data_IF_719625182666
#
_entry.id   IF_719625182666
#
_cell.length_a   1.000
_cell.length_b   1.000
_cell.length_c   1.000
_cell.angle_alpha   90.00
_cell.angle_beta   90.00
_cell.angle_gamma   90.00
#
_symmetry.space_group_name_H-M   'P 1'
#
loop_
_entity.id
_entity.type
_entity.pdbx_description
1 polymer ?
#
# COMPACT_ATOMS: atom_id res chain seq x y z
N UNK A 1 7.72 -9.66 22.79
CA UNK A 1 6.41 -10.27 22.90
C UNK A 1 5.00 -9.48 22.88
N UNK A 2 3.91 -9.33 22.59
CA UNK A 2 3.23 -8.85 22.38
C UNK A 2 2.26 -8.99 24.43
N UNK A 3 2.11 -8.39 25.13
CA UNK A 3 1.17 -8.68 26.22
C UNK A 3 0.44 -9.70 26.18
N UNK A 4 -0.28 -10.24 27.15
CA UNK A 4 -0.88 -11.39 27.57
C UNK A 4 -2.59 -11.09 27.46
N UNK A 5 -2.81 -9.79 27.87
CA UNK A 5 -4.26 -9.39 27.86
C UNK A 5 -4.29 -8.21 26.96
N UNK A 6 -5.30 -7.74 26.32
CA UNK A 6 -5.44 -6.85 25.51
C UNK A 6 -6.19 -7.49 23.76
N UNK A 7 -6.32 -6.30 22.83
CA UNK A 7 -6.71 -6.42 21.69
C UNK A 7 -5.11 -6.27 20.78
N UNK A 8 -3.90 -6.66 20.82
CA UNK A 8 -2.42 -6.62 20.47
C UNK A 8 -2.44 -6.94 19.05
N UNK A 9 -2.07 -6.63 17.92
CA UNK A 9 -1.42 -7.55 16.97
C UNK A 9 -0.50 -7.05 16.36
N UNK A 10 0.63 -7.56 15.79
CA UNK A 10 1.98 -7.94 15.35
C UNK A 10 1.77 -7.06 14.02
N UNK A 11 3.01 -5.75 13.82
CA UNK A 11 3.27 -5.34 12.49
C UNK A 11 3.55 -6.74 11.45
N UNK A 12 2.73 -6.40 10.14
CA UNK A 12 2.65 -7.27 9.07
C UNK A 12 3.08 -6.75 7.80
N UNK A 13 3.84 -7.40 7.22
CA UNK A 13 4.47 -6.80 5.87
C UNK A 13 4.11 -7.85 4.76
N UNK A 14 3.17 -7.84 4.08
CA UNK A 14 2.75 -8.89 2.72
C UNK A 14 3.69 -8.26 1.66
N UNK A 15 5.07 -8.95 0.89
CA UNK A 15 5.15 -8.81 -0.14
C UNK A 15 4.98 -9.28 -1.38
N UNK A 16 4.81 -9.03 -2.31
CA UNK A 16 4.41 -9.55 -3.72
C UNK A 16 3.18 -9.90 -3.80
N UNK A 17 2.29 -8.79 -2.98
CA UNK A 17 0.63 -8.94 -3.02
C UNK A 17 -0.02 -8.42 -4.78
N UNK A 18 -0.72 -9.34 -5.12
CA UNK A 18 -1.43 -9.04 -6.57
C UNK A 18 -2.23 -8.19 -6.25
N UNK A 19 -2.31 -7.22 -7.21
CA UNK A 19 -3.37 -6.28 -7.57
C UNK A 19 -5.01 -6.89 -6.89
N UNK A 20 -5.09 -8.22 -7.15
CA UNK A 20 -6.34 -8.54 -7.15
C UNK A 20 -7.09 -9.11 -5.65
N UNK A 21 -5.62 -9.09 -5.22
CA UNK A 21 -5.59 -9.47 -3.54
C UNK A 21 -6.64 -8.85 -2.71
N UNK A 22 -7.19 -9.29 -1.91
CA UNK A 22 -8.56 -8.94 -0.98
C UNK A 22 -7.17 -7.94 -0.16
N UNK A 23 -6.41 -8.26 0.26
CA UNK A 23 -5.41 -7.36 1.01
C UNK A 23 -5.36 -6.09 0.28
N UNK A 24 -4.84 -5.54 -1.29
CA UNK A 24 -4.94 -4.84 -1.68
C UNK A 24 -6.59 -3.87 -2.51
N UNK A 25 -7.50 -4.66 -2.18
CA UNK A 25 -8.61 -4.21 -2.33
C UNK A 25 -9.93 -3.51 -1.21
N UNK A 26 -9.69 -4.14 0.11
CA UNK A 26 -10.02 -3.85 0.96
C UNK A 26 -9.46 -3.18 2.24
N UNK A 27 -9.91 -1.96 2.81
CA UNK A 27 -9.76 -1.85 3.90
C UNK A 27 -9.33 -2.87 4.96
N UNK A 28 -7.82 -2.76 5.35
CA UNK A 28 -7.93 -3.80 6.74
C UNK A 28 -8.10 -2.84 8.03
N UNK A 29 -7.74 -2.08 8.25
CA UNK A 29 -7.67 -1.17 9.58
C UNK A 29 -7.16 -1.43 10.23
N UNK A 30 -5.66 -1.77 10.22
CA UNK A 30 -4.79 -2.41 10.91
C UNK A 30 -3.56 -2.31 10.61
N UNK A 31 -2.21 -3.09 11.45
CA UNK A 31 -0.69 -2.74 11.37
C UNK A 31 -0.56 -3.60 10.40
N UNK A 32 -1.27 -3.45 9.10
CA UNK A 32 -0.36 -4.57 7.79
C UNK A 32 -0.31 -3.33 6.72
N UNK A 33 0.95 -3.75 6.25
CA UNK A 33 1.43 -2.98 5.08
C UNK A 33 1.03 -4.93 3.60
N UNK A 34 0.92 -4.19 2.73
CA UNK A 34 0.69 -5.07 1.47
C UNK A 34 1.58 -4.16 0.81
N UNK A 35 2.64 -4.64 -0.12
CA UNK A 35 3.39 -4.40 -1.11
C UNK A 35 3.38 -5.30 -2.39
N UNK A 36 3.68 -4.05 -3.29
CA UNK A 36 3.55 -4.59 -4.72
C UNK A 36 4.84 -4.11 -5.58
N UNK A 37 4.80 -4.30 -6.87
CA UNK A 37 6.53 -3.79 -7.87
C UNK A 37 5.34 -3.44 -8.49
N UNK A 38 6.07 -2.37 -9.50
CA UNK A 38 5.73 -1.58 -11.01
C UNK A 38 7.17 -1.31 -11.66
N UNK A 39 6.56 -1.97 -13.01
CA UNK A 39 8.25 -1.60 -13.70
C UNK A 39 8.46 -0.09 -14.33
N UNK A 40 7.10 0.64 -14.13
CA UNK A 40 7.55 2.12 -14.56
C UNK A 40 6.17 2.94 -14.07
N UNK A 41 6.27 4.34 -13.81
CA UNK A 41 5.64 5.28 -13.36
C UNK A 41 4.14 5.08 -13.99
N UNK A 42 3.94 4.91 -14.90
CA UNK A 42 2.56 4.68 -15.29
C UNK A 42 1.68 3.53 -14.69
N UNK A 43 2.32 2.76 -15.07
CA UNK A 43 1.88 1.15 -13.91
C UNK A 43 2.43 1.52 -12.19
N UNK A 44 2.27 1.94 -12.00
CA UNK A 44 2.44 2.40 -10.17
C UNK A 44 1.08 3.52 -10.12
N UNK A 45 1.17 4.07 -10.96
CA UNK A 45 -0.24 5.10 -10.98
C UNK A 45 -1.71 4.14 -11.50
N UNK A 46 -1.37 3.30 -12.20
CA UNK A 46 -2.82 2.56 -12.37
C UNK A 46 -3.07 1.56 -11.78
N UNK A 47 -1.54 1.38 -10.98
CA UNK A 47 -1.76 0.17 -9.59
C UNK A 47 -2.83 0.76 -8.18
N UNK A 48 -1.93 2.42 -7.89
CA UNK A 48 -2.52 3.37 -7.04
C UNK A 48 -3.91 3.46 -7.14
N UNK A 49 -4.72 3.96 -8.36
CA UNK A 49 -6.26 4.07 -9.08
C UNK A 49 -6.66 2.97 -8.81
N UNK A 50 -6.39 1.45 -9.12
CA UNK A 50 -6.94 0.35 -9.15
C UNK A 50 -7.72 0.00 -7.96
N UNK A 51 -8.45 0.82 -7.41
CA UNK A 51 -8.97 0.48 -5.75
C UNK A 51 -10.64 1.84 -5.81
N UNK A 52 -11.36 1.34 -5.21
CA UNK A 52 -12.53 2.06 -5.00
C UNK A 52 -12.80 3.34 -4.01
N UNK A 53 -11.53 3.53 -3.02
CA UNK A 53 -11.19 4.99 -2.61
C UNK A 53 -10.17 5.72 -2.65
N UNK A 54 -10.01 6.61 -2.38
CA UNK A 54 -9.77 7.89 -3.06
C UNK A 54 -9.07 8.94 -1.91
N UNK A 55 -9.01 8.55 -0.39
CA UNK A 55 -8.48 9.48 0.34
C UNK A 55 -7.28 10.09 0.20
N UNK A 56 -5.95 8.98 0.30
CA UNK A 56 -5.23 9.75 0.91
C UNK A 56 -3.99 8.96 -0.34
N UNK A 57 -3.15 9.58 -0.81
CA UNK A 57 -1.79 9.01 -1.39
C UNK A 57 -0.48 9.57 -1.33
N UNK A 58 0.72 9.25 -1.41
CA UNK A 58 1.87 9.44 -0.97
C UNK A 58 2.99 8.76 -2.17
N UNK A 59 3.96 10.21 -2.81
CA UNK A 59 4.47 9.71 -3.38
C UNK A 59 6.04 10.06 -3.15
N UNK A 60 7.12 9.09 -2.94
CA UNK A 60 8.85 8.94 -2.48
C UNK A 60 9.12 8.98 -3.81
N UNK A 61 10.09 10.21 -4.31
CA UNK A 61 10.82 9.98 -5.20
C UNK A 61 12.11 11.17 -5.12
N UNK A 62 13.14 10.85 -5.35
CA UNK A 62 14.74 11.82 -5.48
C UNK A 62 13.94 12.79 -6.46
N UNK A 63 13.38 12.61 -7.86
CA UNK A 63 13.23 13.82 -8.62
C UNK A 63 11.58 14.37 -8.80
N UNK A 64 12.20 15.62 -8.29
CA UNK A 64 11.16 16.52 -7.89
C UNK A 64 9.97 16.79 -8.94
N UNK A 65 10.17 16.44 -10.50
CA UNK A 65 9.37 16.81 -11.82
C UNK A 65 9.11 15.67 -11.88
N UNK A 66 9.42 13.96 -11.33
CA UNK A 66 8.67 12.84 -11.55
C UNK A 66 7.65 12.73 -10.61
N UNK A 67 7.82 13.35 -9.17
CA UNK A 67 6.75 13.78 -8.13
C UNK A 67 5.55 14.25 -8.56
N UNK A 68 5.86 15.21 -9.01
CA UNK A 68 4.93 16.58 -9.13
C UNK A 68 4.17 15.80 -10.56
N UNK A 69 4.53 15.10 -11.32
CA UNK A 69 3.86 14.65 -12.55
C UNK A 69 2.70 13.25 -11.96
N UNK A 70 3.26 12.64 -10.72
CA UNK A 70 2.52 11.67 -10.65
C UNK A 70 1.09 12.31 -9.80
#
# INVERSE_FOLDING_TARGET
ALPSYGYYHLPTLATGVSPANILAQEEVFGPVLATMTFRNTEEAVELANNTRYGLAASVWSENINLALHV
#
